data_IF_351943677139
#
_entry.id   IF_351943677139
#
_cell.length_a   1.000
_cell.length_b   1.000
_cell.length_c   1.000
_cell.angle_alpha   90.00
_cell.angle_beta   90.00
_cell.angle_gamma   90.00
#
_symmetry.space_group_name_H-M   'P 1'
#
loop_
_entity.id
_entity.type
_entity.pdbx_description
1 polymer ?
#
# COMPACT_ATOMS: atom_id res chain seq x y z
N UNK A 1 -16.91 19.88 -12.17
CA UNK A 1 -17.72 20.14 -11.09
C UNK A 1 -16.41 19.71 -10.48
N UNK A 2 -15.90 20.55 -9.46
CA UNK A 2 -14.68 20.81 -8.57
C UNK A 2 -14.68 20.91 -6.72
N UNK A 3 -14.98 19.63 -6.17
CA UNK A 3 -15.49 19.82 -4.69
C UNK A 3 -14.85 19.66 -3.66
N UNK A 4 -14.33 20.16 -2.92
CA UNK A 4 -14.11 20.04 -1.88
C UNK A 4 -14.80 19.63 -0.98
N UNK A 5 -14.49 18.25 -0.63
CA UNK A 5 -15.70 17.35 1.15
C UNK A 5 -14.33 17.29 2.19
N UNK A 6 -14.91 17.62 3.32
CA UNK A 6 -14.60 17.16 4.41
C UNK A 6 -15.33 16.37 5.35
N UNK A 7 -15.14 15.01 5.42
CA UNK A 7 -15.74 14.22 6.66
C UNK A 7 -14.73 14.72 7.94
N UNK A 8 -15.97 14.52 8.87
CA UNK A 8 -15.85 14.48 10.05
C UNK A 8 -15.66 13.25 10.64
N UNK A 9 -14.73 12.95 11.73
CA UNK A 9 -14.68 11.80 12.28
C UNK A 9 -14.57 12.02 13.55
N UNK A 10 -14.91 11.41 14.50
CA UNK A 10 -14.61 11.53 16.39
C UNK A 10 -12.75 11.43 16.51
N UNK A 11 -12.64 11.75 17.04
CA UNK A 11 -10.93 12.36 17.96
C UNK A 11 -11.23 11.18 18.90
N UNK A 12 -9.77 10.73 19.66
CA UNK A 12 -9.55 10.09 21.01
C UNK A 12 -9.95 10.96 22.40
N UNK A 13 -9.75 12.79 21.60
CA UNK A 13 -10.02 13.29 22.96
C UNK A 13 -11.59 13.84 23.08
N UNK A 14 -12.18 13.29 22.08
CA UNK A 14 -13.59 13.81 21.94
C UNK A 14 -13.98 14.87 20.84
N UNK A 15 -13.16 15.87 20.32
CA UNK A 15 -12.75 16.66 19.52
C UNK A 15 -13.28 16.09 17.88
N UNK A 16 -14.01 16.53 16.90
CA UNK A 16 -13.76 16.22 15.71
C UNK A 16 -12.80 16.54 14.73
N UNK A 17 -12.01 15.35 14.11
CA UNK A 17 -10.69 15.45 13.13
C UNK A 17 -11.81 15.49 11.72
N UNK A 18 -10.85 15.94 10.89
CA UNK A 18 -11.21 16.21 9.66
C UNK A 18 -10.43 15.50 8.74
N UNK A 19 -11.00 14.47 7.26
CA UNK A 19 -10.15 14.51 6.76
C UNK A 19 -10.82 15.14 5.58
N UNK A 20 -9.79 15.23 4.71
CA UNK A 20 -10.06 16.32 3.56
C UNK A 20 -9.73 15.50 2.08
N UNK A 21 -10.65 16.11 0.95
CA UNK A 21 -11.22 15.22 -0.17
C UNK A 21 -11.19 16.39 -1.22
N UNK A 22 -10.98 15.71 -2.14
CA UNK A 22 -11.17 16.42 -4.12
C UNK A 22 -12.19 15.47 -4.64
N UNK A 23 -13.28 15.85 -4.89
CA UNK A 23 -13.88 15.33 -6.05
C UNK A 23 -14.11 16.14 -7.15
N UNK A 24 -13.89 15.63 -8.41
CA UNK A 24 -14.01 15.77 -9.45
C UNK A 24 -14.80 15.27 -10.31
N UNK A 25 -15.65 15.37 -11.01
CA UNK A 25 -16.70 15.21 -11.58
C UNK A 25 -16.99 15.60 -13.33
N UNK A 26 -16.54 15.09 -14.14
CA UNK A 26 -16.59 15.37 -15.66
C UNK A 26 -17.67 14.58 -16.56
N UNK A 27 -17.91 13.57 -16.60
CA UNK A 27 -18.92 13.00 -17.23
C UNK A 27 -19.37 11.36 -16.09
N UNK A 28 -19.94 10.44 -17.42
CA UNK A 28 -20.52 9.06 -16.84
C UNK A 28 -19.85 7.79 -16.84
N UNK A 29 -18.39 7.87 -16.70
CA UNK A 29 -17.26 7.11 -17.09
C UNK A 29 -17.16 6.65 -15.44
N UNK A 30 -15.87 5.86 -15.64
CA UNK A 30 -15.48 4.99 -14.52
C UNK A 30 -15.23 5.77 -13.10
N UNK A 31 -16.07 5.83 -12.00
CA UNK A 31 -15.52 6.15 -10.49
C UNK A 31 -14.21 5.91 -10.00
N UNK A 32 -13.55 6.88 -9.31
CA UNK A 32 -12.27 6.80 -8.99
C UNK A 32 -12.37 6.89 -7.24
N UNK A 33 -11.48 6.15 -6.49
CA UNK A 33 -11.04 6.56 -5.47
C UNK A 33 -9.34 6.30 -4.75
N UNK A 34 -8.93 7.70 -5.24
CA UNK A 34 -6.95 7.29 -4.69
C UNK A 34 -7.15 8.19 -2.76
N UNK A 35 -6.40 7.10 -2.66
CA UNK A 35 -6.05 7.93 -1.20
C UNK A 35 -4.51 7.57 -0.69
N UNK A 36 -4.40 7.87 0.49
CA UNK A 36 -2.68 7.75 0.49
C UNK A 36 -2.73 8.18 2.40
N UNK A 37 -1.94 7.44 3.20
CA UNK A 37 -1.53 7.85 4.62
C UNK A 37 -3.01 7.35 5.66
N UNK A 38 -3.57 5.75 4.91
CA UNK A 38 -3.95 5.05 6.25
C UNK A 38 -2.58 4.91 7.34
N UNK A 39 -1.46 4.44 6.64
CA UNK A 39 -0.56 4.29 7.76
C UNK A 39 -0.24 6.55 7.66
N UNK A 40 -0.34 6.78 9.08
CA UNK A 40 0.17 8.30 8.72
C UNK A 40 1.39 8.60 8.39
N UNK A 41 2.37 7.46 8.83
CA UNK A 41 3.57 7.50 8.38
C UNK A 41 4.49 7.48 7.23
N UNK A 42 3.45 6.99 6.40
CA UNK A 42 3.84 6.14 4.83
C UNK A 42 3.38 7.65 3.65
N UNK A 43 4.35 8.90 3.99
CA UNK A 43 3.95 10.26 3.19
C UNK A 43 4.24 10.50 2.01
N UNK A 44 4.81 9.29 1.37
CA UNK A 44 5.02 9.45 -0.48
C UNK A 44 3.77 9.56 -1.08
N UNK A 45 3.04 8.61 -0.83
CA UNK A 45 1.83 8.66 -1.63
C UNK A 45 0.92 9.91 -1.39
N UNK A 46 1.05 10.52 0.12
CA UNK A 46 0.69 12.04 0.72
C UNK A 46 1.28 13.21 -0.71
N UNK A 47 2.39 12.92 -0.69
CA UNK A 47 3.14 13.85 -2.11
C UNK A 47 2.69 13.44 -3.51
N UNK A 48 2.22 12.41 -4.04
CA UNK A 48 2.02 11.57 -5.28
C UNK A 48 0.69 12.51 -5.09
N UNK A 49 -0.33 12.51 -4.83
CA UNK A 49 -1.56 12.81 -4.50
C UNK A 49 -1.94 14.53 -4.69
N UNK A 50 -0.68 14.81 -4.09
CA UNK A 50 -0.80 16.47 -3.66
C UNK A 50 0.07 16.93 -5.50
N UNK A 51 0.61 16.06 -6.09
CA UNK A 51 1.47 16.40 -7.33
C UNK A 51 0.02 15.73 -8.41
N UNK A 52 -0.67 15.29 -8.39
CA UNK A 52 -1.87 14.44 -9.10
C UNK A 52 -2.70 15.40 -9.49
N UNK A 53 -3.47 15.73 -7.89
CA UNK A 53 -4.85 16.51 -8.10
C UNK A 53 -4.44 17.60 -8.76
N UNK A 54 -3.44 18.53 -9.40
CA UNK A 54 -3.32 19.82 -9.98
C UNK A 54 -3.90 19.52 -11.76
N UNK A 55 -2.79 18.29 -12.06
CA UNK A 55 -2.92 17.71 -13.33
C UNK A 55 -4.79 16.93 -13.38
N UNK A 56 -4.90 16.36 -12.46
CA UNK A 56 -6.44 16.04 -12.54
C UNK A 56 -7.69 17.54 -12.67
N UNK A 57 -7.07 18.55 -11.94
CA UNK A 57 -7.91 19.86 -12.11
C UNK A 57 -7.76 20.28 -13.53
N UNK A 58 -6.50 20.60 -14.13
CA UNK A 58 -6.38 20.71 -15.27
C UNK A 58 -6.69 19.48 -16.54
N UNK A 59 -6.75 18.20 -16.15
CA UNK A 59 -7.73 17.74 -17.04
C UNK A 59 -9.15 17.68 -17.20
N UNK A 60 -9.86 18.48 -15.93
CA UNK A 60 -11.21 18.74 -15.59
C UNK A 60 -11.48 20.02 -16.27
N UNK A 61 -10.98 20.98 -16.20
CA UNK A 61 -10.94 22.16 -16.95
C UNK A 61 -10.96 22.31 -18.45
N UNK A 62 -10.00 21.33 -18.86
CA UNK A 62 -9.81 21.09 -20.27
C UNK A 62 -11.34 20.30 -21.04
N UNK A 63 -12.16 19.66 -19.96
CA UNK A 63 -13.38 18.73 -20.15
C UNK A 63 -12.67 17.30 -20.83
N UNK A 64 -11.86 16.77 -19.96
CA UNK A 64 -11.30 15.65 -20.83
C UNK A 64 -11.68 14.71 -19.94
N UNK A 65 -11.95 15.44 -18.58
CA UNK A 65 -12.07 14.28 -17.38
C UNK A 65 -13.87 13.50 -17.49
N UNK A 66 -13.65 12.21 -18.04
CA UNK A 66 -14.83 11.72 -18.43
C UNK A 66 -15.87 10.63 -17.43
N UNK A 67 -14.89 10.69 -15.99
CA UNK A 67 -15.90 10.09 -14.81
C UNK A 67 -15.88 11.01 -13.87
N UNK A 68 -15.49 10.06 -12.19
CA UNK A 68 -15.69 10.73 -11.28
C UNK A 68 -14.48 10.38 -10.38
N UNK A 69 -13.45 11.18 -9.75
CA UNK A 69 -12.08 10.96 -8.81
C UNK A 69 -12.16 11.71 -7.68
N UNK A 70 -12.19 10.89 -7.16
CA UNK A 70 -12.06 11.52 -5.41
C UNK A 70 -11.07 11.24 -5.12
N UNK A 71 -9.97 12.24 -4.24
CA UNK A 71 -8.51 12.22 -3.81
C UNK A 71 -8.44 12.12 -2.82
N UNK A 72 -7.83 11.74 -1.70
CA UNK A 72 -7.86 11.46 -0.44
C UNK A 72 -6.03 11.47 0.07
N UNK A 73 -5.39 12.79 -0.15
CA UNK A 73 -4.23 12.71 0.28
C UNK A 73 -3.96 12.39 1.89
N UNK A 74 -4.36 12.48 2.15
CA UNK A 74 -4.12 12.15 4.22
C UNK A 74 -5.66 11.72 4.99
N UNK A 75 -5.37 10.58 4.73
CA UNK A 75 -6.42 9.78 5.16
C UNK A 75 -6.85 9.33 6.34
N UNK A 76 -5.84 9.51 7.16
CA UNK A 76 -5.62 9.42 8.75
C UNK A 76 -5.61 10.26 9.52
N UNK A 77 -5.97 11.44 9.89
CA UNK A 77 -6.01 12.06 11.12
C UNK A 77 -6.20 12.02 12.42
N UNK A 78 -6.32 10.07 12.96
CA UNK A 78 -6.09 9.95 13.87
C UNK A 78 -4.35 10.08 14.05
N UNK A 79 -3.36 9.20 13.26
CA UNK A 79 -2.21 8.73 13.39
C UNK A 79 -1.66 9.91 12.83
N UNK A 80 -1.84 10.85 11.96
CA UNK A 80 -1.47 11.94 11.77
C UNK A 80 -1.01 12.84 13.18
N UNK A 81 -1.95 12.79 14.28
CA UNK A 81 -2.03 13.43 15.94
C UNK A 81 -0.82 12.40 16.55
N UNK A 82 -0.62 11.74 16.05
CA UNK A 82 0.34 10.47 17.07
C UNK A 82 2.08 10.65 17.16
N UNK A 83 2.60 11.93 17.66
CA UNK A 83 4.11 12.26 18.10
C UNK A 83 4.60 11.63 19.43
N UNK A 84 5.44 11.17 19.48
CA UNK A 84 6.06 10.56 20.56
C UNK A 84 7.63 10.59 20.27
N UNK A 85 8.52 11.35 21.23
CA UNK A 85 9.55 11.28 21.26
C UNK A 85 10.65 12.06 19.64
N UNK A 86 9.61 13.03 19.06
CA UNK A 86 10.02 13.49 17.63
C UNK A 86 10.02 12.64 16.67
N UNK A 87 9.22 11.43 16.82
CA UNK A 87 8.60 10.44 15.43
C UNK A 87 6.84 10.08 15.61
N UNK A 88 6.80 10.40 14.82
CA UNK A 88 5.07 10.22 14.03
C UNK A 88 4.94 8.42 14.35
N UNK A 89 3.80 8.06 14.70
CA UNK A 89 4.11 6.46 15.08
C UNK A 89 2.97 6.82 14.20
N UNK A 90 2.71 6.37 13.01
CA UNK A 90 1.79 5.99 12.19
C UNK A 90 1.06 4.75 11.45
N UNK A 91 1.51 3.13 12.50
CA UNK A 91 0.89 2.18 11.46
C UNK A 91 -0.10 1.81 12.94
N UNK A 92 0.02 2.01 14.02
CA UNK A 92 -0.55 1.58 15.20
C UNK A 92 -1.07 1.99 15.81
N UNK A 93 -2.53 2.45 16.13
CA UNK A 93 -3.56 3.44 17.10
C UNK A 93 -2.65 3.05 18.07
N UNK A 94 -2.62 4.67 18.79
CA UNK A 94 -1.91 4.24 20.27
C UNK A 94 -2.43 3.60 21.38
N UNK A 95 -4.16 4.20 21.04
CA UNK A 95 -4.87 3.87 22.46
C UNK A 95 -6.02 2.34 22.43
N UNK A 96 -5.39 2.05 21.31
CA UNK A 96 -6.26 0.45 21.28
C UNK A 96 -5.16 -0.43 20.67
N UNK A 97 -4.02 -0.48 19.81
CA UNK A 97 -2.67 -0.82 19.64
C UNK A 97 -3.41 -1.51 18.21
N UNK A 98 -4.32 -1.03 17.52
CA UNK A 98 -4.61 -1.73 16.74
C UNK A 98 -4.03 -1.36 15.15
N UNK A 99 -3.53 -1.93 14.33
CA UNK A 99 -2.79 -1.81 13.19
C UNK A 99 -4.11 -0.73 12.13
N UNK A 100 -3.51 0.43 11.98
CA UNK A 100 -4.36 1.30 11.46
C UNK A 100 -5.25 0.52 10.13
N UNK A 101 -4.72 -0.42 9.00
CA UNK A 101 -5.13 -1.35 7.97
C UNK A 101 -5.31 -2.26 8.24
N UNK A 102 -6.15 -2.57 9.42
CA UNK A 102 -6.94 -4.45 9.72
C UNK A 102 -8.09 -4.11 10.15
N UNK A 103 -9.37 -5.30 9.84
CA UNK A 103 -10.48 -5.20 10.41
C UNK A 103 -11.82 -3.75 9.67
N UNK A 104 -10.79 -3.45 8.63
CA UNK A 104 -12.22 -2.99 7.89
C UNK A 104 -13.60 -3.65 7.71
N UNK A 105 -13.48 -4.91 7.49
CA UNK A 105 -14.52 -5.61 7.41
C UNK A 105 -15.32 -5.52 8.59
N UNK A 106 -15.10 -5.56 9.73
CA UNK A 106 -15.60 -5.49 11.27
C UNK A 106 -16.53 -3.83 10.91
N UNK A 107 -15.60 -2.69 10.49
CA UNK A 107 -15.87 -1.48 10.59
C UNK A 107 -17.13 -0.86 9.70
N UNK A 108 -16.65 -1.72 8.46
CA UNK A 108 -17.57 -1.44 7.29
C UNK A 108 -19.15 -2.31 7.77
N UNK A 109 -18.99 -3.50 8.20
CA UNK A 109 -20.14 -3.85 8.43
C UNK A 109 -21.30 -3.43 10.04
N UNK A 110 -20.67 -2.82 10.70
CA UNK A 110 -21.12 -1.88 11.54
C UNK A 110 -21.97 -1.00 11.46
N UNK A 111 -23.42 -1.57 11.82
CA UNK A 111 -24.63 -0.18 11.51
C UNK A 111 -24.46 1.27 12.02
N UNK A 112 -23.59 0.85 13.21
CA UNK A 112 -23.26 2.20 14.18
C UNK A 112 -21.54 1.63 14.40
N UNK A 113 -20.60 2.66 14.52
CA UNK A 113 -19.40 2.02 14.56
C UNK A 113 -19.11 2.88 16.05
N UNK A 114 -18.96 1.68 17.06
CA UNK A 114 -18.88 1.90 18.60
C UNK A 114 -17.53 2.52 18.82
N UNK A 115 -16.59 3.15 18.40
CA UNK A 115 -15.36 3.13 18.40
C UNK A 115 -14.93 4.18 17.65
N UNK A 116 -13.90 5.32 17.97
CA UNK A 116 -14.04 6.63 16.85
C UNK A 116 -12.45 5.77 16.15
N UNK A 117 -12.11 4.85 15.96
CA UNK A 117 -11.24 3.56 14.93
C UNK A 117 -12.26 3.45 14.26
N UNK A 118 -13.08 2.50 14.59
CA UNK A 118 -14.05 2.47 13.68
C UNK A 118 -15.32 3.05 13.13
N UNK A 119 -15.40 4.11 13.36
CA UNK A 119 -15.71 5.21 12.76
C UNK A 119 -14.95 6.13 11.87
N UNK A 120 -13.84 5.88 12.44
CA UNK A 120 -13.01 6.71 10.86
C UNK A 120 -13.01 5.74 9.72
N UNK A 121 -12.61 4.53 10.49
CA UNK A 121 -12.95 3.47 9.04
C UNK A 121 -13.36 3.11 8.34
N UNK A 122 -14.64 3.23 8.99
CA UNK A 122 -16.43 3.30 8.35
C UNK A 122 -16.52 4.20 7.12
N UNK A 123 -15.90 5.45 7.51
CA UNK A 123 -15.89 6.90 6.95
C UNK A 123 -15.30 6.72 5.37
N UNK A 124 -13.77 5.90 5.53
CA UNK A 124 -12.66 5.48 4.36
C UNK A 124 -13.42 5.05 3.65
N UNK A 125 -14.29 3.68 4.31
CA UNK A 125 -14.64 2.62 3.70
C UNK A 125 -16.02 3.30 2.63
N UNK A 126 -16.94 3.66 2.70
CA UNK A 126 -17.71 4.48 2.47
C UNK A 126 -17.57 5.63 1.75
N UNK A 127 -16.31 5.86 1.50
CA UNK A 127 -16.26 6.45 0.55
C UNK A 127 -16.17 6.03 -0.53
N UNK A 128 -15.38 4.94 -0.46
CA UNK A 128 -14.38 4.20 -1.77
C UNK A 128 -15.53 3.01 -2.58
N UNK A 129 -16.27 2.93 -1.54
CA UNK A 129 -17.02 1.85 -1.76
C UNK A 129 -18.05 0.99 -3.14
N UNK A 130 -18.64 2.56 -3.58
CA UNK A 130 -19.01 2.61 -4.98
C UNK A 130 -18.27 2.65 -6.00
N UNK A 131 -16.65 3.03 -5.81
CA UNK A 131 -16.08 3.08 -6.99
C UNK A 131 -15.79 2.50 -8.30
N UNK A 132 -15.67 1.94 -9.23
CA UNK A 132 -14.81 1.05 -10.03
C UNK A 132 -13.67 0.42 -10.06
N UNK A 133 -12.97 1.65 -9.50
CA UNK A 133 -11.37 1.97 -9.65
C UNK A 133 -11.13 2.49 -7.60
N UNK A 134 -10.19 2.04 -7.04
CA UNK A 134 -9.53 2.29 -5.95
C UNK A 134 -8.25 1.72 -5.74
N UNK A 135 -7.63 3.08 -5.49
CA UNK A 135 -5.96 2.46 -5.38
C UNK A 135 -5.55 3.66 -3.77
N UNK A 136 -4.99 2.56 -2.71
CA UNK A 136 -4.38 2.47 -1.90
C UNK A 136 -3.10 2.95 -1.86
N UNK A 137 -2.54 4.19 -1.61
CA UNK A 137 -1.38 4.50 -1.69
C UNK A 137 -0.34 4.18 -0.29
N UNK A 138 0.74 3.46 -0.20
CA UNK A 138 1.38 2.85 0.65
C UNK A 138 2.83 2.93 0.63
N UNK A 139 3.50 2.96 1.20
CA UNK A 139 5.21 2.58 1.49
C UNK A 139 5.31 1.41 2.26
N UNK A 140 6.49 0.73 1.80
CA UNK A 140 6.92 -0.55 3.07
C UNK A 140 8.52 0.57 3.45
N UNK A 141 9.14 -0.91 4.37
CA UNK A 141 10.77 -0.17 5.17
C UNK A 141 11.73 0.21 4.36
N UNK A 142 12.26 -0.44 3.20
CA UNK A 142 12.83 -0.20 2.25
C UNK A 142 12.62 -1.39 1.21
N UNK A 143 11.80 -0.80 -0.41
CA UNK A 143 11.47 -1.50 -1.19
C UNK A 143 11.51 -1.56 -2.31
N UNK A 144 11.41 -2.25 -3.05
CA UNK A 144 10.77 -2.37 -4.83
C UNK A 144 9.29 -1.78 -4.70
N UNK A 145 9.30 -0.82 -5.94
CA UNK A 145 7.80 -0.49 -6.05
C UNK A 145 6.84 -1.93 -6.46
N UNK A 146 5.50 -2.21 -6.01
CA UNK A 146 4.93 -3.39 -5.85
C UNK A 146 3.61 -3.42 -5.65
N UNK A 147 2.73 -4.35 -6.07
CA UNK A 147 1.60 -4.01 -5.84
C UNK A 147 1.21 -5.38 -4.57
N UNK A 148 -0.32 -5.10 -4.30
CA UNK A 148 -1.17 -6.03 -3.24
C UNK A 148 -2.78 -5.68 -4.42
N UNK A 149 -3.08 -6.76 -4.22
CA UNK A 149 -4.07 -7.38 -4.91
C UNK A 149 -4.52 -8.59 -4.84
N UNK A 150 -6.32 -8.70 -4.54
CA UNK A 150 -6.72 -9.76 -4.88
C UNK A 150 -6.75 -10.49 -6.11
N UNK A 151 -5.84 -12.05 -6.21
CA UNK A 151 -6.31 -12.96 -7.04
C UNK A 151 -6.87 -12.47 -8.49
N UNK A 152 -8.21 -12.98 -8.47
CA UNK A 152 -9.26 -12.57 -9.65
C UNK A 152 -9.28 -10.92 -10.19
N UNK A 153 -8.54 -10.02 -9.91
CA UNK A 153 -8.09 -9.05 -10.55
C UNK A 153 -7.55 -9.03 -11.39
N UNK A 154 -6.30 -9.97 -11.11
CA UNK A 154 -5.17 -10.43 -11.88
C UNK A 154 -5.46 -11.07 -13.21
N UNK A 155 -5.09 -11.68 -14.44
CA UNK A 155 -4.19 -10.28 -14.88
C UNK A 155 -5.32 -9.21 -15.14
N UNK A 156 -6.48 -8.35 -15.13
CA UNK A 156 -7.05 -7.62 -15.68
C UNK A 156 -6.29 -6.15 -15.07
N UNK A 157 -5.41 -6.22 -13.86
CA UNK A 157 -4.65 -5.25 -13.84
C UNK A 157 -3.45 -4.92 -13.62
N UNK A 158 -2.49 -5.80 -14.82
CA UNK A 158 -1.42 -5.43 -15.52
C UNK A 158 -1.33 -4.06 -16.28
N UNK A 159 -2.04 -3.14 -16.41
CA UNK A 159 -1.66 -1.63 -17.20
C UNK A 159 -1.62 -0.95 -16.16
N UNK A 160 -2.27 -1.20 -14.98
CA UNK A 160 -1.89 -0.29 -13.64
C UNK A 160 -0.53 -0.67 -13.38
N UNK A 161 0.23 -2.03 -13.18
CA UNK A 161 1.63 -2.43 -13.08
C UNK A 161 2.63 -1.68 -14.11
N UNK A 162 2.26 -1.82 -15.34
CA UNK A 162 2.68 -1.49 -16.63
C UNK A 162 2.87 0.43 -15.94
N UNK A 163 1.56 0.98 -16.19
CA UNK A 163 1.84 2.04 -15.85
C UNK A 163 2.90 2.79 -14.33
N UNK A 164 2.49 1.77 -13.79
CA UNK A 164 3.20 2.21 -12.36
C UNK A 164 4.86 2.05 -12.53
N UNK A 165 5.35 1.12 -13.10
CA UNK A 165 6.80 0.30 -13.45
C UNK A 165 6.87 0.06 -12.05
N UNK A 166 5.66 -0.67 -11.62
CA UNK A 166 6.59 -2.04 -10.62
C UNK A 166 6.72 -3.18 -11.03
N UNK A 167 8.03 -3.55 -10.15
CA UNK A 167 8.29 -4.93 -10.46
C UNK A 167 7.77 -6.05 -10.02
N UNK A 168 6.90 -6.01 -9.02
CA UNK A 168 6.27 -7.22 -8.63
C UNK A 168 5.12 -7.16 -8.01
N UNK A 169 4.28 -8.13 -8.58
CA UNK A 169 2.17 -7.82 -7.64
C UNK A 169 2.16 -9.12 -7.40
N UNK A 170 1.94 -8.89 -5.99
CA UNK A 170 1.55 -10.32 -4.68
C UNK A 170 0.40 -10.15 -4.93
N UNK A 171 -0.06 -11.23 -4.86
CA UNK A 171 -1.26 -11.58 -5.34
C UNK A 171 -1.92 -12.54 -4.25
N UNK A 172 -2.79 -12.27 -3.45
CA UNK A 172 -3.72 -12.54 -2.05
C UNK A 172 -4.61 -13.58 -2.60
N UNK A 173 -5.59 -14.56 -1.58
CA UNK A 173 -6.57 -15.38 -2.17
C UNK A 173 -7.66 -14.85 -1.32
N UNK A 174 -7.19 -15.08 0.16
CA UNK A 174 -8.07 -14.33 0.96
C UNK A 174 -7.66 -13.45 1.91
N UNK A 175 -8.60 -12.52 2.69
CA UNK A 175 -7.99 -11.00 3.66
C UNK A 175 -8.23 -11.68 4.35
N UNK A 176 -8.38 -12.36 5.72
CA UNK A 176 -8.30 -12.43 6.73
C UNK A 176 -8.20 -11.51 8.10
N UNK A 177 -7.54 -10.37 7.61
CA UNK A 177 -7.16 -9.57 8.48
C UNK A 177 -7.93 -7.91 8.18
N UNK A 178 -8.82 -8.21 7.48
CA UNK A 178 -9.27 -7.27 6.84
C UNK A 178 -8.64 -5.51 6.99
N UNK A 179 -7.56 -6.02 5.75
CA UNK A 179 -7.46 -4.60 5.09
C UNK A 179 -7.99 -3.76 4.40
N UNK A 180 -7.77 -2.45 4.14
CA UNK A 180 -9.29 -1.45 3.11
C UNK A 180 -9.33 -1.95 2.21
N UNK A 181 -8.36 -2.32 0.93
CA UNK A 181 -8.42 -3.07 -0.07
C UNK A 181 -8.76 -4.20 0.00
N UNK A 182 -9.02 -5.15 1.10
CA UNK A 182 -9.47 -6.44 0.75
C UNK A 182 -11.22 -6.45 1.41
N UNK A 183 -11.54 -5.44 2.72
CA UNK A 183 -12.70 -5.11 2.98
C UNK A 183 -13.23 -4.41 1.18
N UNK A 184 -12.81 -3.65 0.69
CA UNK A 184 -13.94 -2.87 -0.56
C UNK A 184 -13.89 -4.48 -1.49
N UNK A 185 -12.89 -5.03 -2.12
CA UNK A 185 -12.92 -6.26 -3.02
C UNK A 185 -13.90 -7.11 -2.13
N UNK A 186 -14.05 -7.67 -0.96
CA UNK A 186 -14.64 -8.37 -0.39
C UNK A 186 -15.87 -8.10 -0.56
N UNK A 187 -16.27 -6.53 -0.31
CA UNK A 187 -17.84 -5.83 -0.44
C UNK A 187 -18.28 -6.04 -2.13
N UNK A 188 -17.29 -6.05 -3.26
CA UNK A 188 -17.81 -6.08 -4.61
C UNK A 188 -17.78 -7.44 -4.68
N UNK A 189 -17.13 -8.70 -4.09
CA UNK A 189 -17.35 -10.07 -4.22
C UNK A 189 -18.87 -10.27 -3.84
N UNK A 190 -18.98 -9.57 -2.69
CA UNK A 190 -20.81 -10.12 -2.00
C UNK A 190 -21.93 -9.71 -2.87
N UNK A 191 -21.35 -8.45 -3.43
CA UNK A 191 -22.69 -7.42 -4.31
C UNK A 191 -22.40 -7.84 -5.99
N UNK A 192 -21.39 -8.29 -6.58
CA UNK A 192 -21.45 -8.63 -7.67
C UNK A 192 -20.76 -7.33 -8.60
N UNK A 193 -20.04 -7.59 -9.68
CA UNK A 193 -19.02 -6.73 -10.27
C UNK A 193 -17.22 -6.66 -9.89
N UNK A 194 -17.10 -7.67 -9.13
CA UNK A 194 -15.36 -7.24 -8.40
C UNK A 194 -14.32 -7.35 -9.56
N UNK A 195 -14.62 -8.38 -11.26
CA UNK A 195 -14.04 -8.32 -12.06
C UNK A 195 -13.62 -7.63 -12.99
N UNK A 196 -15.41 -6.69 -12.75
CA UNK A 196 -14.86 -5.23 -13.97
C UNK A 196 -14.67 -4.54 -13.11
N UNK A 197 -13.82 -4.58 -11.94
CA UNK A 197 -13.66 -3.08 -11.01
C UNK A 197 -12.37 -3.23 -10.69
N UNK A 198 -11.11 -2.53 -10.33
CA UNK A 198 -10.27 -2.19 -9.60
C UNK A 198 -10.15 -2.04 -8.16
N UNK A 199 -9.02 -3.02 -7.28
CA UNK A 199 -8.54 -2.46 -5.74
C UNK A 199 -7.18 -3.47 -5.52
N UNK A 200 -6.37 -2.31 -5.36
CA UNK A 200 -5.21 -2.50 -5.25
C UNK A 200 -4.14 -1.28 -4.23
N UNK A 201 -3.62 -2.08 -3.04
CA UNK A 201 -2.63 -1.39 -2.38
C UNK A 201 -1.27 -0.93 -3.28
N UNK A 202 -0.74 0.15 -3.36
CA UNK A 202 0.19 0.18 -4.36
C UNK A 202 1.71 0.80 -3.29
N UNK A 203 2.28 0.09 -3.90
CA UNK A 203 3.66 -0.05 -2.71
C UNK A 203 4.78 1.13 -3.16
N UNK A 204 4.69 2.26 -2.88
CA UNK A 204 5.55 3.31 -3.66
C UNK A 204 7.00 3.00 -3.27
N UNK A 205 7.96 2.38 -3.19
CA UNK A 205 8.64 1.83 -2.40
C UNK A 205 9.12 2.43 -0.92
N UNK A 206 9.75 2.55 -0.62
CA UNK A 206 10.21 2.78 1.14
C UNK A 206 9.72 4.24 1.96
N UNK A 207 9.83 3.64 2.56
CA UNK A 207 9.53 5.21 3.70
C UNK A 207 10.24 6.29 3.61
N UNK A 208 11.29 6.37 3.49
CA UNK A 208 12.21 7.40 2.95
C UNK A 208 12.35 7.46 1.88
N UNK A 209 11.64 7.41 0.98
CA UNK A 209 11.84 7.56 -0.72
C UNK A 209 10.84 8.54 -1.19
N UNK A 210 11.02 9.77 -0.70
CA UNK A 210 10.22 11.04 -0.52
C UNK A 210 11.06 12.38 -0.98
N UNK A 211 10.51 11.90 -2.43
CA UNK A 211 11.15 13.40 -3.01
C UNK A 211 10.03 13.77 -4.38
N UNK A 212 10.66 15.21 -4.64
CA UNK A 212 9.34 15.75 -6.01
C UNK A 212 9.63 14.37 -7.01
N UNK A 213 11.10 14.09 -7.51
CA UNK A 213 10.94 13.29 -8.94
C UNK A 213 10.52 12.27 -8.62
N UNK A 214 10.13 11.21 -7.49
CA UNK A 214 9.63 10.06 -7.65
C UNK A 214 8.06 10.56 -7.83
N UNK A 215 7.50 11.70 -6.98
CA UNK A 215 6.22 11.99 -6.99
C UNK A 215 5.70 12.29 -8.32
N UNK A 216 6.38 12.99 -9.05
CA UNK A 216 6.06 13.52 -9.99
C UNK A 216 5.66 12.31 -10.86
N UNK A 217 7.10 11.19 -10.85
CA UNK A 217 7.02 9.57 -11.66
C UNK A 217 5.70 9.03 -11.49
N UNK A 218 5.44 9.05 -10.46
CA UNK A 218 4.60 8.22 -9.30
C UNK A 218 3.18 8.91 -10.15
N UNK A 219 2.73 10.20 -10.05
CA UNK A 219 1.91 10.95 -10.32
C UNK A 219 1.19 10.49 -11.90
N UNK A 220 2.11 11.33 -12.41
CA UNK A 220 2.32 10.49 -14.06
C UNK A 220 1.87 8.97 -14.09
N UNK A 221 2.41 8.23 -13.75
CA UNK A 221 2.57 6.83 -14.24
C UNK A 221 0.94 6.63 -13.58
N UNK A 222 0.04 7.09 -12.28
CA UNK A 222 -1.28 7.08 -11.88
C UNK A 222 -1.84 7.68 -13.31
N UNK A 223 -1.52 8.60 -13.75
CA UNK A 223 -2.21 9.22 -14.68
C UNK A 223 -2.39 9.07 -15.86
N UNK A 224 -1.19 8.23 -15.89
CA UNK A 224 -1.14 7.27 -17.52
C UNK A 224 -2.23 5.65 -17.32
N UNK A 225 -2.65 5.66 -16.24
CA UNK A 225 -3.16 4.78 -15.75
C UNK A 225 -5.09 4.72 -16.24
N UNK A 226 -5.10 5.92 -15.32
CA UNK A 226 -6.65 6.97 -15.49
C UNK A 226 -6.92 7.17 -17.18
N UNK A 227 -6.35 7.95 -17.59
CA UNK A 227 -6.57 7.80 -19.24
C UNK A 227 -6.30 6.02 -19.67
N UNK A 228 -5.35 5.16 -19.28
CA UNK A 228 -5.88 3.80 -19.95
C UNK A 228 -6.97 3.16 -19.87
N UNK A 229 -7.82 3.59 -18.86
CA UNK A 229 -8.93 3.38 -18.11
C UNK A 229 -10.04 3.86 -18.22
N UNK A 230 -10.30 5.04 -19.62
CA UNK A 230 -11.14 6.27 -19.90
C UNK A 230 -11.52 6.99 -19.13
N UNK A 231 -11.08 6.89 -17.71
CA UNK A 231 -11.18 8.07 -17.08
C UNK A 231 -11.28 9.61 -17.29
N UNK A 232 -9.98 9.86 -18.61
CA UNK A 232 -9.48 10.49 -19.00
C UNK A 232 -9.16 10.54 -20.02
N UNK A 233 -10.11 11.59 -21.37
CA UNK A 233 -9.99 11.34 -22.77
C UNK A 233 -8.89 11.92 -23.43
N UNK A 234 -7.26 10.95 -22.64
CA UNK A 234 -6.51 11.12 -23.89
C UNK A 234 -6.14 10.02 -24.27
N UNK A 235 -5.44 9.78 -25.38
CA UNK A 235 -4.68 8.62 -26.01
C UNK A 235 -3.57 8.11 -25.29
N UNK A 236 -3.67 6.56 -24.77
CA UNK A 236 -2.28 6.35 -23.96
C UNK A 236 -1.07 5.43 -24.97
N UNK A 237 -0.34 5.16 -25.20
CA UNK A 237 0.29 4.22 -25.39
C UNK A 237 0.19 2.83 -24.85
N UNK A 238 0.44 1.74 -25.30
CA UNK A 238 0.29 0.68 -24.89
C UNK A 238 2.04 0.25 -24.07
N UNK A 239 1.77 -0.15 -23.29
CA UNK A 239 2.83 -0.31 -21.96
C UNK A 239 2.85 -2.07 -21.58
N UNK A 240 3.89 -2.67 -22.18
CA UNK A 240 4.14 -3.79 -21.50
C UNK A 240 4.21 -4.03 -20.21
N UNK A 241 3.88 -4.77 -19.18
CA UNK A 241 4.59 -5.05 -17.64
C UNK A 241 5.40 -6.19 -17.83
N UNK A 242 6.57 -6.32 -17.40
CA UNK A 242 7.37 -7.09 -17.51
C UNK A 242 8.31 -7.52 -16.09
N UNK A 243 7.06 -7.40 -15.26
CA UNK A 243 7.75 -7.80 -13.64
C UNK A 243 7.22 -9.14 -13.25
N UNK A 244 6.86 -9.78 -12.39
CA UNK A 244 6.53 -10.86 -11.50
C UNK A 244 5.58 -10.81 -11.04
N UNK A 245 4.41 -11.38 -11.18
CA UNK A 245 3.42 -12.16 -10.26
C UNK A 245 3.21 -13.29 -9.53
N UNK A 246 3.71 -12.84 -8.16
CA UNK A 246 3.71 -13.88 -7.02
C UNK A 246 2.55 -13.97 -6.46
N UNK A 247 2.20 -15.67 -6.11
CA UNK A 247 1.16 -16.00 -5.09
C UNK A 247 1.66 -15.21 -3.26
N UNK A 248 0.89 -14.25 -2.57
CA UNK A 248 1.55 -13.81 -1.46
C UNK A 248 1.84 -15.15 -0.42
N UNK A 249 1.55 -16.53 -0.44
CA UNK A 249 2.30 -17.46 -0.09
C UNK A 249 3.31 -18.04 -0.67
N UNK A 250 3.92 -17.36 -1.87
CA UNK A 250 5.01 -17.86 -2.42
C UNK A 250 6.00 -16.39 -1.82
N UNK A 251 5.51 -15.41 -1.04
CA UNK A 251 6.84 -14.28 -0.28
C UNK A 251 7.37 -15.09 0.62
N UNK A 252 8.34 -15.26 0.71
CA UNK A 252 9.32 -15.52 1.78
C UNK A 252 10.12 -14.28 2.62
N UNK A 253 9.53 -14.38 4.23
CA UNK A 253 9.87 -14.12 5.46
C UNK A 253 11.19 -14.22 6.02
N UNK A 254 12.00 -13.31 5.46
CA UNK A 254 13.04 -14.03 6.76
C UNK A 254 13.45 -12.99 7.82
N UNK A 255 13.48 -13.92 9.08
CA UNK A 255 13.38 -13.25 9.92
C UNK A 255 14.15 -12.96 10.93
N UNK A 256 14.64 -12.10 11.59
CA UNK A 256 15.93 -12.00 12.38
C UNK A 256 15.99 -13.42 13.60
N UNK A 257 16.93 -14.40 13.70
CA UNK A 257 16.74 -14.88 14.75
C UNK A 257 17.44 -14.27 16.24
N UNK A 258 18.30 -13.24 16.28
CA UNK A 258 18.75 -12.71 17.44
C UNK A 258 18.57 -11.53 17.14
N UNK A 259 18.68 -10.59 18.15
CA UNK A 259 18.67 -9.00 18.01
C UNK A 259 20.16 -9.04 17.57
N UNK A 260 20.35 -7.65 17.08
CA UNK A 260 22.04 -6.92 16.29
C UNK A 260 21.84 -5.65 15.38
N UNK A 261 22.99 -5.34 14.91
CA UNK A 261 23.06 -4.77 13.82
C UNK A 261 23.18 -5.59 12.42
N UNK A 262 21.72 -5.70 11.78
CA UNK A 262 21.56 -5.76 10.32
C UNK A 262 22.47 -5.64 9.54
N UNK A 263 23.27 -6.17 8.82
CA UNK A 263 24.24 -5.87 7.52
C UNK A 263 24.05 -6.71 6.26
N UNK A 264 23.50 -5.95 5.08
CA UNK A 264 22.60 -6.61 4.09
C UNK A 264 24.08 -7.21 3.52
N UNK A 265 24.24 -8.39 2.60
CA UNK A 265 25.15 -8.67 1.63
C UNK A 265 24.69 -8.83 0.33
N UNK A 266 23.73 -8.41 -0.15
CA UNK A 266 22.82 -8.08 -1.10
C UNK A 266 21.80 -7.07 -1.52
N UNK A 267 21.99 -6.49 -2.22
CA UNK A 267 20.81 -5.07 -2.80
C UNK A 267 19.60 -5.89 -2.56
N UNK A 268 18.67 -4.51 -2.83
CA UNK A 268 17.59 -4.42 -2.89
C UNK A 268 17.26 -4.80 -4.77
N UNK A 269 16.50 -5.16 -4.89
CA UNK A 269 15.75 -5.89 -5.77
C UNK A 269 17.02 -7.08 -6.42
N UNK A 270 18.19 -7.48 -6.19
CA UNK A 270 19.18 -8.58 -6.82
C UNK A 270 18.16 -9.88 -6.31
N UNK A 271 18.73 -10.79 -7.60
CA UNK A 271 18.25 -12.08 -7.47
C UNK A 271 19.11 -12.88 -7.09
N UNK A 272 18.94 -13.78 -6.48
CA UNK A 272 19.73 -14.91 -5.43
C UNK A 272 19.45 -16.72 -5.64
N UNK A 273 20.64 -17.06 -5.50
CA UNK A 273 20.00 -18.90 -5.43
C UNK A 273 19.82 -19.13 -3.69
N UNK A 274 19.31 -20.77 -3.95
CA UNK A 274 18.55 -20.94 -2.34
C UNK A 274 19.82 -21.36 -1.98
N UNK A 275 19.80 -20.73 -0.40
CA UNK A 275 21.32 -20.88 0.60
C UNK A 275 21.89 -20.00 -0.15
N UNK A 276 21.89 -18.94 -0.76
CA UNK A 276 22.83 -18.08 -1.17
C UNK A 276 22.56 -17.09 0.47
N UNK A 277 23.91 -16.59 0.78
CA UNK A 277 23.94 -15.53 1.54
C UNK A 277 23.45 -14.30 1.75
N UNK A 278 22.43 -13.10 2.00
CA UNK A 278 21.62 -11.91 1.98
C UNK A 278 22.04 -11.69 2.93
N UNK A 279 22.18 -11.70 4.33
CA UNK A 279 22.58 -10.42 4.86
C UNK A 279 23.26 -11.73 6.75
N UNK A 280 23.58 -11.06 7.87
CA UNK A 280 24.25 -11.12 8.37
C UNK A 280 23.64 -10.01 10.10
N UNK A 281 23.42 -10.89 10.85
CA UNK A 281 23.09 -10.01 12.10
C UNK A 281 24.83 -10.23 12.86
N UNK A 282 25.27 -8.79 13.28
CA UNK A 282 25.96 -8.61 14.26
C UNK A 282 25.69 -8.76 15.84
N UNK A 283 25.21 -9.85 16.36
CA UNK A 283 24.50 -9.90 17.89
C UNK A 283 25.74 -9.38 19.19
N UNK A 284 26.95 -9.68 18.50
CA UNK A 284 28.46 -9.13 19.72
C UNK A 284 28.94 -7.91 19.71
N UNK A 285 29.22 -6.73 18.78
CA UNK A 285 29.97 -6.37 18.18
C UNK A 285 31.41 -6.39 18.78
N UNK A 286 32.67 -6.46 18.00
CA UNK A 286 33.71 -6.64 18.40
C UNK A 286 34.11 -8.03 18.99
N UNK A 287 33.22 -8.85 19.43
CA UNK A 287 33.55 -10.58 19.55
C UNK A 287 33.79 -11.20 17.51
N UNK A 288 34.93 -11.38 17.58
CA UNK A 288 34.64 -13.14 16.41
C UNK A 288 34.09 -14.49 16.60
N UNK A 289 33.20 -14.25 15.28
CA UNK A 289 32.41 -15.31 15.03
C UNK A 289 30.79 -14.81 15.98
N UNK A 290 30.36 -13.91 16.24
CA UNK A 290 29.20 -14.12 17.00
C UNK A 290 28.38 -13.17 15.69
N UNK A 291 28.49 -13.83 14.28
CA UNK A 291 27.63 -12.91 13.01
C UNK A 291 27.02 -13.94 12.68
N UNK A 292 25.56 -13.79 12.93
CA UNK A 292 24.58 -14.88 12.64
C UNK A 292 24.02 -14.01 10.63
N UNK A 293 24.49 -15.49 10.17
CA UNK A 293 24.47 -15.63 8.43
C UNK A 293 22.94 -15.42 8.28
N UNK A 294 22.32 -14.81 7.62
CA UNK A 294 20.96 -14.78 7.02
C UNK A 294 21.31 -15.69 5.26
N UNK A 295 20.64 -16.77 5.09
CA UNK A 295 20.68 -17.14 3.58
C UNK A 295 18.91 -17.09 3.54
N UNK A 296 18.80 -17.18 2.00
CA UNK A 296 17.73 -17.28 1.08
C UNK A 296 17.00 -18.41 1.40
N UNK A 297 16.14 -18.90 1.90
CA UNK A 297 14.90 -20.30 2.02
C UNK A 297 14.92 -20.83 0.34
N UNK A 298 14.96 -20.27 -0.45
CA UNK A 298 14.55 -20.62 -2.07
C UNK A 298 15.60 -19.23 -2.98
N UNK A 299 15.27 -19.90 -4.49
CA UNK A 299 15.85 -18.66 -5.34
C UNK A 299 14.71 -17.41 -5.25
N UNK A 300 15.03 -16.27 -5.80
CA UNK A 300 14.25 -15.36 -5.83
C UNK A 300 14.45 -13.83 -5.89
N UNK A 301 13.97 -12.91 -6.00
CA UNK A 301 14.07 -11.77 -5.87
C UNK A 301 13.84 -10.72 -4.80
N UNK A 302 14.87 -10.17 -4.03
CA UNK A 302 14.65 -9.05 -2.72
C UNK A 302 13.78 -8.02 -2.79
N UNK A 303 12.93 -8.53 -2.37
CA UNK A 303 11.75 -7.10 -2.38
C UNK A 303 11.36 -5.89 -1.75
N UNK A 304 12.15 -6.22 -0.55
CA UNK A 304 11.74 -5.54 0.78
C UNK A 304 13.00 -5.80 1.33
N UNK A 305 13.14 -4.78 2.73
CA UNK A 305 14.51 -4.93 3.49
C UNK A 305 14.04 -4.35 4.59
N UNK A 306 14.38 -4.64 6.07
CA UNK A 306 14.06 -3.86 7.35
C UNK A 306 15.08 -2.51 7.00
N UNK A 307 14.49 -1.26 7.13
CA UNK A 307 15.14 0.08 6.66
C UNK A 307 15.92 -0.09 8.27
N UNK A 308 15.68 -0.07 9.54
CA UNK A 308 15.99 -0.26 10.41
C UNK A 308 17.50 -1.03 10.63
N UNK A 309 18.90 -0.39 10.62
CA UNK A 309 19.73 -1.35 10.94
C UNK A 309 20.10 -2.13 12.18
N UNK A 310 18.76 -1.83 13.51
CA UNK A 310 19.05 -2.59 14.38
C UNK A 310 17.68 -3.29 14.48
N UNK A 311 18.08 -4.17 14.64
CA UNK A 311 16.44 -5.44 14.32
C UNK A 311 16.73 -5.60 15.75
N UNK A 312 15.74 -6.44 16.86
CA UNK A 312 15.51 -7.34 17.93
C UNK A 312 14.83 -9.00 16.85
N UNK A 313 15.21 -10.03 17.96
CA UNK A 313 15.06 -10.72 17.26
C UNK A 313 13.25 -11.11 16.97
N UNK A 314 13.13 -11.91 15.70
CA UNK A 314 11.22 -12.02 15.32
C UNK A 314 11.41 -10.66 14.39
N UNK A 315 12.13 -9.64 14.40
CA UNK A 315 11.91 -8.75 13.62
C UNK A 315 12.14 -9.24 11.51
N UNK A 316 10.94 -8.50 10.68
CA UNK A 316 11.70 -9.40 9.95
C UNK A 316 12.48 -8.69 9.57
N UNK A 317 13.63 -9.34 8.53
CA UNK A 317 15.12 -8.91 8.03
C UNK A 317 15.04 -8.41 6.67
N UNK A 318 14.46 -9.19 5.69
CA UNK A 318 14.00 -8.95 4.72
C UNK A 318 12.86 -9.77 3.61
N UNK A 319 12.48 -9.66 3.01
CA UNK A 319 11.23 -10.49 2.19
C UNK A 319 11.96 -10.75 0.81
N UNK A 320 11.86 -11.81 0.08
CA UNK A 320 12.01 -12.35 -1.65
C UNK A 320 10.91 -12.66 -2.03
N UNK A 321 11.15 -12.82 -3.67
CA UNK A 321 9.78 -13.42 -4.21
C UNK A 321 10.41 -15.20 -4.34
N UNK A 322 9.46 -15.91 -4.44
CA UNK A 322 9.69 -17.42 -4.49
C UNK A 322 8.74 -17.82 -5.55
N UNK A 323 9.33 -19.74 -5.69
CA UNK A 323 8.79 -20.37 -6.69
C UNK A 323 7.92 -21.09 -6.45
N UNK A 324 8.04 -21.88 -4.86
CA UNK A 324 7.33 -22.74 -4.37
C UNK A 324 6.81 -22.09 -3.09
N UNK A 325 5.29 -22.30 -1.92
CA UNK A 325 5.13 -21.94 -1.23
C UNK A 325 6.35 -21.83 0.16
N UNK A 326 6.28 -20.29 0.69
CA UNK A 326 7.34 -20.39 2.02
C UNK A 326 6.76 -21.61 3.01
N UNK A 327 8.28 -21.84 3.84
CA UNK A 327 7.72 -22.94 4.87
C UNK A 327 6.84 -22.50 5.85
N UNK A 328 7.38 -21.31 6.16
CA UNK A 328 6.66 -20.09 7.35
C UNK A 328 5.15 -19.70 6.79
N UNK A 329 5.01 -20.00 5.92
CA UNK A 329 3.30 -19.66 5.57
C UNK A 329 2.01 -19.68 6.30
N UNK A 330 1.40 -19.25 6.92
CA UNK A 330 0.36 -19.34 7.77
C UNK A 330 -0.99 -18.94 7.35
N UNK A 331 -0.91 -18.25 6.54
CA UNK A 331 -2.17 -17.52 5.95
C UNK A 331 -2.38 -16.17 6.11
N UNK A 332 -3.46 -15.47 5.83
CA UNK A 332 -3.23 -13.64 5.89
C UNK A 332 -3.30 -12.81 4.85
N UNK A 333 -3.87 -12.01 4.35
CA UNK A 333 -3.09 -10.98 3.67
C UNK A 333 -2.51 -10.37 4.16
N UNK A 334 -1.05 -9.95 4.14
CA UNK A 334 -0.70 -9.11 4.77
C UNK A 334 0.93 -9.33 6.27
N UNK A 335 1.74 -8.89 5.78
CA UNK A 335 2.73 -8.97 6.76
C UNK A 335 2.25 -8.47 8.47
N UNK A 336 2.57 -9.21 9.59
CA UNK A 336 2.07 -8.92 10.79
C UNK A 336 2.72 -7.58 10.90
#
# INVERSE_FOLDING_TARGET
>A
MIEALTWQVPGDNGQPLAIRAWRLSGGDGPRVHLQAGVHADEIAGMLVLHRLLPQLCAAHDRGMLCGTVTVVPQANPLGLAQFRQGRLLGRFHDATHRNFNRHFHESAAARRPATTFAAWQRTLFDAACDADIVLDLHTDSDALPYLYLQRDLWPASRDLAAALGVDVAILWDEDDDGAFEGAIAAHWARNGGLRERLVATVELRGQSDVSDALAERDADGVLAFLRGRGVIAEPVGAHDWHGEAVPIAHMETVLAPVSGVLVYERELGATVDAGERIARIVAHPGVPGSEHVLVAPQAGRIVTRNRERLVAQGDVALKLTGSRPSAGWSGGALDP
#
